data_IF_813556702694
#
_entry.id   IF_813556702694
#
_cell.length_a   1.000
_cell.length_b   1.000
_cell.length_c   1.000
_cell.angle_alpha   90.00
_cell.angle_beta   90.00
_cell.angle_gamma   90.00
#
_symmetry.space_group_name_H-M   'P 1'
#
loop_
_entity.id
_entity.type
_entity.pdbx_description
1 polymer ?
#
# COMPACT_ATOMS: atom_id res chain seq x y z
N UNK A 1 29.53 -27.04 10.70
CA UNK A 1 28.52 -25.78 10.63
C UNK A 1 29.03 -24.69 10.16
N UNK A 2 29.14 -24.39 8.80
CA UNK A 2 30.21 -23.35 8.51
C UNK A 2 29.20 -22.06 8.40
N UNK A 3 29.59 -20.79 8.92
CA UNK A 3 29.06 -19.90 9.66
C UNK A 3 28.25 -18.91 7.90
N UNK A 4 28.71 -19.85 7.56
CA UNK A 4 27.39 -19.04 6.19
C UNK A 4 26.03 -19.97 5.84
N UNK A 5 25.96 -20.77 6.41
CA UNK A 5 24.51 -22.02 6.45
C UNK A 5 23.71 -20.37 7.68
N UNK A 6 24.24 -20.05 8.68
CA UNK A 6 23.47 -19.42 9.51
C UNK A 6 23.17 -17.62 8.95
N UNK A 7 23.75 -17.00 7.95
CA UNK A 7 23.58 -16.30 7.79
C UNK A 7 22.21 -16.66 6.56
N UNK A 8 22.32 -17.08 5.67
CA UNK A 8 21.27 -18.08 4.53
C UNK A 8 20.10 -17.44 5.54
N UNK A 9 20.44 -18.54 6.91
CA UNK A 9 19.03 -19.03 7.25
C UNK A 9 18.28 -16.92 7.90
N UNK A 10 19.28 -16.33 8.42
CA UNK A 10 18.42 -15.04 8.73
C UNK A 10 18.44 -14.59 7.51
N UNK A 11 18.73 -14.33 6.09
CA UNK A 11 18.39 -13.77 4.92
C UNK A 11 16.93 -14.12 4.64
N UNK A 12 16.46 -15.51 4.71
CA UNK A 12 15.31 -15.73 4.61
C UNK A 12 14.30 -15.63 5.42
N UNK A 13 14.16 -15.91 7.07
CA UNK A 13 13.60 -14.84 7.52
C UNK A 13 13.37 -13.34 7.22
N UNK A 14 14.68 -12.83 6.83
CA UNK A 14 14.40 -11.41 6.73
C UNK A 14 13.53 -10.85 5.45
N UNK A 15 13.65 -12.46 4.34
CA UNK A 15 12.75 -11.69 3.15
C UNK A 15 11.37 -12.40 3.31
N UNK A 16 10.96 -12.79 4.44
CA UNK A 16 9.77 -13.02 4.75
C UNK A 16 8.82 -11.45 5.65
N UNK A 17 9.70 -10.79 5.81
CA UNK A 17 9.33 -9.64 6.46
C UNK A 17 9.45 -8.17 6.05
N UNK A 18 10.66 -8.37 5.01
CA UNK A 18 11.49 -7.33 4.00
C UNK A 18 11.14 -7.35 2.93
N UNK A 19 11.24 -6.36 2.02
CA UNK A 19 12.16 -7.32 0.14
C UNK A 19 13.57 -7.65 0.63
N UNK A 20 13.37 -8.02 -0.94
CA UNK A 20 14.80 -8.65 -0.59
C UNK A 20 15.70 -7.95 -0.92
N UNK A 21 15.77 -6.64 -1.20
CA UNK A 21 16.71 -5.94 -1.51
C UNK A 21 17.41 -5.58 -0.07
N UNK A 22 16.30 -5.18 1.08
CA UNK A 22 16.31 -4.23 2.44
C UNK A 22 17.15 -5.64 3.06
N UNK A 23 16.22 -6.85 3.24
CA UNK A 23 16.64 -7.82 4.01
C UNK A 23 18.70 -8.31 3.39
N UNK A 24 18.98 -8.73 2.53
CA UNK A 24 20.23 -8.41 1.92
C UNK A 24 21.25 -7.18 2.78
N UNK A 25 20.75 -5.96 2.42
CA UNK A 25 21.32 -4.45 3.06
C UNK A 25 21.64 -4.79 4.41
N UNK A 26 20.41 -5.98 5.23
CA UNK A 26 20.75 -5.98 6.36
C UNK A 26 21.67 -6.65 6.73
N UNK A 27 21.13 -8.23 6.44
CA UNK A 27 22.03 -9.09 6.32
C UNK A 27 23.81 -8.42 5.75
N UNK A 28 23.99 -7.67 5.14
CA UNK A 28 25.53 -7.34 4.98
C UNK A 28 25.91 -6.20 5.94
N UNK A 29 24.79 -5.25 6.29
CA UNK A 29 24.79 -4.99 7.34
C UNK A 29 26.22 -5.22 8.86
N UNK A 30 25.20 -5.80 9.28
CA UNK A 30 25.39 -7.36 10.43
C UNK A 30 26.11 -8.19 10.20
N UNK A 31 27.14 -8.70 8.76
CA UNK A 31 27.88 -8.76 8.62
C UNK A 31 29.63 -7.87 8.89
N UNK A 32 29.07 -6.60 8.62
CA UNK A 32 30.57 -5.77 8.22
C UNK A 32 30.05 -4.90 9.25
N UNK A 33 29.40 -4.85 10.05
CA UNK A 33 29.26 -3.54 10.98
C UNK A 33 30.10 -3.50 12.55
N UNK A 34 30.91 -2.42 12.70
CA UNK A 34 31.02 -1.67 14.04
C UNK A 34 29.54 -1.61 14.66
N UNK A 35 29.68 -2.03 16.14
CA UNK A 35 28.05 -1.83 16.53
C UNK A 35 27.33 -0.76 16.53
N UNK A 36 27.91 0.08 16.49
CA UNK A 36 27.36 1.59 16.59
C UNK A 36 26.20 1.69 14.97
N UNK A 37 26.84 1.44 13.89
CA UNK A 37 26.22 1.41 12.62
C UNK A 37 24.95 0.07 12.44
N UNK A 38 24.73 -0.97 13.10
CA UNK A 38 24.28 -2.06 13.11
C UNK A 38 23.00 -1.70 14.01
N UNK A 39 23.52 -0.93 15.18
CA UNK A 39 22.25 -0.56 15.78
C UNK A 39 21.32 0.71 15.08
N UNK A 40 22.00 1.57 14.68
CA UNK A 40 21.15 2.49 13.95
C UNK A 40 20.75 1.61 12.49
N UNK A 41 20.80 0.81 11.94
CA UNK A 41 20.20 0.07 10.61
C UNK A 41 19.29 -0.85 11.28
N UNK A 42 19.28 -0.97 12.26
CA UNK A 42 18.25 -2.14 12.93
C UNK A 42 17.01 -1.30 13.38
N UNK A 43 17.39 0.25 14.22
CA UNK A 43 16.16 0.92 14.81
C UNK A 43 15.26 1.48 13.06
N UNK A 44 16.68 1.85 11.98
CA UNK A 44 15.73 2.19 10.97
C UNK A 44 14.64 0.92 10.32
N UNK A 45 14.91 0.11 10.01
CA UNK A 45 14.56 -1.29 10.06
C UNK A 45 13.29 -1.24 10.88
N UNK A 46 13.09 -1.33 11.86
CA UNK A 46 12.36 -1.97 13.25
C UNK A 46 11.41 -0.22 13.20
N UNK A 47 11.27 0.61 12.69
CA UNK A 47 10.25 1.72 12.70
C UNK A 47 9.80 1.58 10.94
N UNK A 48 10.64 0.91 9.95
CA UNK A 48 10.19 0.67 8.90
C UNK A 48 8.92 -0.52 9.24
N UNK A 49 9.25 -1.32 9.71
CA UNK A 49 8.50 -2.52 10.03
C UNK A 49 7.50 -2.28 10.48
N UNK A 50 7.34 -1.09 11.49
CA UNK A 50 6.65 -0.82 12.62
C UNK A 50 5.73 -0.46 12.35
N UNK A 51 5.43 0.57 11.47
CA UNK A 51 4.43 1.70 10.93
C UNK A 51 3.68 1.49 10.46
N UNK A 52 2.26 1.80 10.49
CA UNK A 52 1.09 0.87 9.61
C UNK A 52 1.77 1.65 8.42
N UNK A 53 1.29 1.31 7.06
CA UNK A 53 0.81 1.54 6.13
C UNK A 53 -0.65 1.84 6.15
N UNK A 54 -0.32 3.33 5.73
CA UNK A 54 -2.16 4.39 5.88
C UNK A 54 -2.51 3.55 4.93
N UNK A 55 -3.57 3.19 4.62
CA UNK A 55 -4.46 2.78 3.53
C UNK A 55 -5.98 3.69 3.43
N UNK A 56 -6.02 4.74 2.33
CA UNK A 56 -7.08 4.98 1.97
C UNK A 56 -8.22 3.98 0.91
N UNK A 57 -9.32 3.72 1.62
CA UNK A 57 -10.42 2.93 0.82
C UNK A 57 -11.46 3.85 0.36
N UNK A 58 -11.58 3.82 -0.68
CA UNK A 58 -12.58 4.59 -1.21
C UNK A 58 -13.62 3.83 -2.01
N UNK A 59 -14.89 3.72 -1.66
CA UNK A 59 -16.01 2.96 -2.34
C UNK A 59 -17.33 3.21 -1.35
N UNK A 60 -18.73 2.51 -2.10
CA UNK A 60 -19.71 2.32 -1.63
C UNK A 60 -20.29 1.22 -1.31
N UNK A 61 -19.71 -0.30 -1.34
CA UNK A 61 -20.04 -1.27 -1.14
C UNK A 61 -19.42 -1.73 0.65
N UNK A 62 -20.16 -1.80 1.30
CA UNK A 62 -19.97 -2.02 2.92
C UNK A 62 -19.55 -3.18 2.63
N UNK A 63 -19.96 -4.83 2.09
CA UNK A 63 -20.07 -5.73 2.29
C UNK A 63 -17.94 -6.17 1.53
N UNK A 64 -18.21 -5.46 0.46
CA UNK A 64 -16.34 -5.48 -0.31
C UNK A 64 -15.79 -5.17 1.10
N UNK A 65 -15.60 -3.87 1.79
CA UNK A 65 -15.23 -3.01 2.65
C UNK A 65 -14.90 -3.98 3.45
N UNK A 66 -15.72 -4.49 4.24
CA UNK A 66 -15.49 -4.96 5.47
C UNK A 66 -14.53 -6.64 5.49
N UNK A 67 -15.04 -7.07 4.01
CA UNK A 67 -14.29 -8.29 3.81
C UNK A 67 -12.80 -7.90 3.34
N UNK A 68 -12.52 -7.02 2.53
CA UNK A 68 -10.73 -6.25 2.13
C UNK A 68 -10.72 -5.61 3.67
N UNK A 69 -10.97 -4.97 4.63
CA UNK A 69 -10.42 -4.92 5.65
C UNK A 69 -9.70 -5.95 6.31
N UNK A 70 -11.18 -6.86 6.69
CA UNK A 70 -10.78 -8.29 7.41
C UNK A 70 -9.78 -8.58 6.92
N UNK A 71 -9.33 -9.01 5.27
CA UNK A 71 -8.21 -9.79 4.42
C UNK A 71 -7.10 -9.69 4.94
N UNK A 72 -7.20 -7.69 5.18
CA UNK A 72 -5.57 -6.79 5.50
C UNK A 72 -5.20 -7.04 6.72
N UNK A 73 -6.08 -7.10 7.95
CA UNK A 73 -5.77 -8.02 8.91
C UNK A 73 -5.41 -9.25 9.55
N UNK A 74 -5.54 -9.97 8.33
CA UNK A 74 -5.17 -11.07 8.48
C UNK A 74 -3.45 -11.44 7.85
N UNK A 75 -3.61 -10.50 6.89
CA UNK A 75 -1.78 -10.42 6.37
C UNK A 75 -1.25 -10.15 7.56
N UNK A 76 0.35 -10.43 6.90
CA UNK A 76 1.62 -10.02 7.58
C UNK A 76 1.36 -8.56 7.63
N UNK A 77 0.74 -7.59 6.53
CA UNK A 77 0.98 -6.09 6.53
C UNK A 77 0.59 -5.23 7.48
N UNK A 78 1.41 -4.40 8.27
CA UNK A 78 0.95 -3.68 9.45
C UNK A 78 0.32 -2.70 8.59
N UNK A 79 -1.48 -2.45 8.69
CA UNK A 79 -2.20 -1.67 7.97
C UNK A 79 -2.74 -0.58 9.05
N UNK A 80 -3.01 0.96 8.76
CA UNK A 80 -3.77 1.64 8.89
C UNK A 80 -4.57 2.36 7.98
N UNK A 81 -6.57 1.58 8.33
CA UNK A 81 -7.51 1.67 6.93
C UNK A 81 -8.35 2.64 7.05
N UNK A 82 -8.11 4.07 6.60
CA UNK A 82 -9.65 4.37 6.68
C UNK A 82 -10.17 4.50 5.51
N UNK A 83 -11.63 4.48 5.52
CA UNK A 83 -12.35 4.33 4.45
C UNK A 83 -13.64 5.14 4.25
N UNK A 84 -14.15 5.59 3.55
CA UNK A 84 -15.24 6.48 2.80
C UNK A 84 -16.16 6.18 1.60
N UNK A 85 -17.11 5.87 1.67
CA UNK A 85 -17.99 6.51 0.52
C UNK A 85 -18.30 7.51 -0.42
N UNK A 86 -18.00 8.56 0.36
CA UNK A 86 -18.80 9.88 0.05
C UNK A 86 -17.16 10.67 -0.87
N UNK A 87 -17.49 10.74 -1.86
CA UNK A 87 -16.56 11.42 -2.91
C UNK A 87 -16.13 12.66 -2.05
N UNK A 88 -17.00 13.87 -1.69
CA UNK A 88 -16.13 14.73 -1.15
C UNK A 88 -15.63 14.91 0.67
N UNK A 89 -15.91 13.28 1.20
CA UNK A 89 -14.80 13.55 2.14
C UNK A 89 -13.68 12.94 1.67
N UNK A 90 -13.40 11.69 0.84
CA UNK A 90 -12.64 11.40 0.53
C UNK A 90 -11.20 12.57 0.02
N UNK A 91 -11.88 13.66 -1.03
CA UNK A 91 -11.48 14.39 -1.47
C UNK A 91 -10.47 15.51 -0.07
N UNK A 92 -11.16 15.64 0.69
CA UNK A 92 -11.06 15.67 1.86
C UNK A 92 -9.68 15.04 2.73
N UNK A 93 -9.81 14.13 3.02
CA UNK A 93 -8.94 13.07 3.46
C UNK A 93 -7.52 13.06 2.54
N UNK A 94 -8.00 12.85 1.37
CA UNK A 94 -6.52 12.73 0.44
C UNK A 94 -5.81 14.35 0.75
N UNK A 95 -6.78 15.40 0.50
CA UNK A 95 -5.74 16.57 0.74
C UNK A 95 -5.52 17.38 1.96
N UNK A 96 -5.69 16.71 2.75
CA UNK A 96 -5.61 16.83 4.07
C UNK A 96 -6.83 18.10 4.54
N UNK A 97 -7.88 18.38 4.33
CA UNK A 97 -9.13 19.33 4.57
C UNK A 97 -9.94 19.50 5.71
N UNK A 98 -9.73 20.52 6.18
CA UNK A 98 -10.62 20.64 7.28
C UNK A 98 -10.41 19.59 8.47
N UNK A 99 -11.69 18.54 9.23
CA UNK A 99 -11.28 17.73 10.07
C UNK A 99 -10.27 16.73 9.83
N UNK A 100 -9.53 16.45 8.68
CA UNK A 100 -8.26 16.03 8.33
C UNK A 100 -6.90 16.39 8.23
N UNK A 101 -7.10 17.59 8.44
CA UNK A 101 -5.95 18.79 8.20
C UNK A 101 -4.49 18.01 9.21
N UNK A 102 -4.76 17.28 10.30
CA UNK A 102 -3.83 16.69 10.95
C UNK A 102 -3.91 14.91 10.66
N UNK A 103 -4.62 14.38 9.81
CA UNK A 103 -4.58 12.60 9.53
C UNK A 103 -3.00 12.64 8.85
N UNK A 104 -2.64 11.39 9.33
CA UNK A 104 -1.67 11.05 8.09
C UNK A 104 -2.41 10.56 6.67
N UNK A 105 -0.85 11.27 5.63
CA UNK A 105 -1.23 11.12 4.18
C UNK A 105 -1.32 9.62 4.25
N UNK A 106 -2.11 9.09 3.59
CA UNK A 106 -2.34 7.78 3.12
C UNK A 106 -1.01 7.49 1.95
N UNK A 107 -0.76 6.15 2.89
CA UNK A 107 0.77 5.57 1.73
C UNK A 107 0.12 4.41 0.22
N UNK A 108 -0.90 4.11 0.09
CA UNK A 108 -1.48 3.90 -0.78
C UNK A 108 -3.33 4.63 -0.81
N UNK A 109 -4.08 4.36 -1.97
CA UNK A 109 -5.39 5.06 -2.41
C UNK A 109 -5.97 4.22 -3.13
N UNK A 110 -6.60 3.00 -2.08
CA UNK A 110 -7.40 2.11 -2.91
C UNK A 110 -9.00 2.43 -3.42
N UNK A 111 -9.43 2.30 -4.74
CA UNK A 111 -10.56 2.18 -5.44
C UNK A 111 -11.55 1.54 -5.77
N UNK A 112 -12.92 1.40 -5.11
CA UNK A 112 -13.93 0.21 -5.58
C UNK A 112 -14.55 0.97 -6.63
N UNK A 113 -14.00 1.42 -7.83
CA UNK A 113 -14.42 1.76 -9.10
C UNK A 113 -16.03 1.10 -9.15
N UNK A 114 -16.38 0.14 -8.78
CA UNK A 114 -17.85 -0.69 -9.52
C UNK A 114 -19.32 0.17 -8.54
N UNK A 115 -18.56 0.97 -7.68
CA UNK A 115 -19.67 2.08 -6.80
C UNK A 115 -19.01 3.07 -6.69
N UNK A 116 -18.52 3.80 -7.77
CA UNK A 116 -18.33 5.16 -7.47
C UNK A 116 -17.91 5.46 -9.31
N UNK A 117 -19.28 4.62 -9.99
CA UNK A 117 -19.53 5.15 -10.75
C UNK A 117 -20.18 6.54 -11.83
N UNK A 118 -19.29 7.15 -12.68
CA UNK A 118 -19.53 8.80 -13.20
C UNK A 118 -18.73 9.47 -12.68
N UNK A 119 -19.02 10.61 -13.17
CA UNK A 119 -18.04 12.00 -13.40
C UNK A 119 -17.37 12.27 -11.84
N UNK A 120 -18.06 12.02 -10.67
CA UNK A 120 -17.65 12.34 -9.61
C UNK A 120 -16.08 11.88 -8.95
N UNK A 121 -16.05 10.06 -9.36
CA UNK A 121 -14.95 9.30 -9.07
C UNK A 121 -13.99 9.97 -10.09
N UNK A 122 -14.36 10.16 -11.42
CA UNK A 122 -13.72 10.86 -12.31
C UNK A 122 -12.85 11.59 -11.79
N UNK A 123 -13.50 13.08 -11.43
CA UNK A 123 -12.67 14.04 -10.86
C UNK A 123 -11.90 14.39 -9.55
N UNK A 124 -12.05 12.83 -8.86
CA UNK A 124 -11.19 12.47 -7.46
C UNK A 124 -9.98 12.43 -8.50
N UNK A 125 -9.54 11.78 -9.31
CA UNK A 125 -8.50 11.35 -10.26
C UNK A 125 -8.17 12.21 -10.74
N UNK A 126 -8.53 12.94 -11.15
CA UNK A 126 -7.91 14.37 -11.85
C UNK A 126 -7.62 15.24 -11.30
N UNK A 127 -8.26 15.08 -9.72
CA UNK A 127 -7.52 16.09 -9.10
C UNK A 127 -6.01 15.29 -8.18
N UNK A 128 -6.17 14.20 -7.66
CA UNK A 128 -4.94 13.66 -7.64
C UNK A 128 -3.97 13.72 -8.79
N UNK A 129 -4.34 13.80 -10.01
CA UNK A 129 -2.86 13.65 -10.98
C UNK A 129 -2.75 15.27 -11.40
N UNK A 130 -3.63 16.28 -11.23
CA UNK A 130 -3.56 18.01 -11.17
C UNK A 130 -3.01 18.35 -9.79
N UNK A 131 -3.32 17.61 -8.63
CA UNK A 131 -2.43 18.33 -7.52
C UNK A 131 -1.47 17.19 -7.16
N UNK A 132 -0.42 17.20 -8.70
CA UNK A 132 0.81 16.46 -7.80
C UNK A 132 1.59 16.70 -6.66
N UNK A 133 1.44 17.92 -6.16
CA UNK A 133 2.78 18.45 -5.13
C UNK A 133 2.40 17.92 -3.58
N UNK A 134 1.19 17.52 -3.39
CA UNK A 134 0.77 17.27 -2.23
C UNK A 134 1.30 15.69 -2.21
N UNK A 135 0.33 15.00 -2.93
CA UNK A 135 0.25 13.63 -3.33
C UNK A 135 1.56 12.86 -4.10
N UNK A 136 2.30 13.64 -4.68
CA UNK A 136 3.10 13.74 -5.98
C UNK A 136 3.48 11.73 -5.90
N UNK A 137 3.77 10.98 -4.74
CA UNK A 137 4.35 9.61 -4.81
C UNK A 137 3.08 8.40 -4.54
N UNK A 138 1.86 9.05 -4.07
CA UNK A 138 0.80 8.28 -3.29
C UNK A 138 0.14 7.39 -4.29
N UNK A 139 0.45 5.91 -4.08
CA UNK A 139 0.38 5.32 -5.28
C UNK A 139 -1.36 5.06 -5.18
N UNK A 140 -2.01 4.61 -6.54
CA UNK A 140 -3.24 4.82 -6.52
C UNK A 140 -3.69 3.04 -7.22
N UNK A 141 -4.17 2.47 -6.68
CA UNK A 141 -5.06 1.25 -6.98
C UNK A 141 -6.30 1.38 -7.09
N UNK A 142 -6.73 0.89 -8.32
CA UNK A 142 -8.33 0.94 -9.36
C UNK A 142 -8.96 -1.02 -8.58
N UNK A 143 -9.91 -0.80 -7.93
CA UNK A 143 -10.84 -2.46 -8.66
C UNK A 143 -11.61 -1.99 -8.49
N UNK A 144 -11.76 -2.82 -9.91
CA UNK A 144 -13.51 -3.09 -10.69
C UNK A 144 -13.58 -4.39 -10.95
N UNK A 145 -15.08 -4.38 -11.31
CA UNK A 145 -15.69 -6.00 -11.83
C UNK A 145 -15.73 -6.07 -13.08
N UNK A 146 -15.69 -4.77 -13.95
CA UNK A 146 -15.75 -4.64 -15.19
C UNK A 146 -14.72 -3.89 -15.91
N UNK A 147 -13.40 -4.57 -16.52
CA UNK A 147 -12.06 -4.07 -16.87
C UNK A 147 -12.41 -2.80 -18.11
N UNK A 148 -13.64 -2.86 -18.74
CA UNK A 148 -14.00 -2.59 -20.09
C UNK A 148 -14.26 -0.80 -19.55
N UNK A 149 -15.08 -0.77 -18.31
CA UNK A 149 -15.49 0.38 -17.74
C UNK A 149 -14.12 1.31 -17.21
N UNK A 150 -12.96 0.57 -16.63
CA UNK A 150 -12.35 1.25 -16.51
C UNK A 150 -10.88 1.47 -17.55
N UNK A 151 -11.44 1.15 -18.74
CA UNK A 151 -10.14 1.32 -19.82
C UNK A 151 -9.49 2.85 -19.97
N UNK A 152 -10.51 3.43 -19.92
CA UNK A 152 -10.61 4.93 -20.48
C UNK A 152 -9.98 5.68 -18.99
N UNK A 153 -9.80 4.96 -17.54
CA UNK A 153 -8.57 5.60 -16.81
C UNK A 153 -7.44 5.26 -16.91
N UNK A 154 -6.97 4.32 -18.04
CA UNK A 154 -5.35 3.93 -18.07
C UNK A 154 -4.88 5.72 -18.79
N UNK A 155 -5.72 6.74 -18.85
CA UNK A 155 -5.50 7.84 -19.13
C UNK A 155 -4.55 8.65 -18.16
N UNK A 156 -5.32 8.12 -17.00
CA UNK A 156 -4.81 9.08 -16.05
C UNK A 156 -3.54 8.15 -14.93
N UNK A 157 -3.07 7.21 -15.26
CA UNK A 157 -1.80 6.31 -15.56
C UNK A 157 -1.97 5.94 -13.38
N UNK A 158 -3.63 5.47 -13.43
CA UNK A 158 -3.02 4.43 -12.07
C UNK A 158 -1.63 3.76 -12.08
N UNK A 159 -1.14 3.27 -10.57
CA UNK A 159 -0.04 2.37 -10.19
C UNK A 159 -0.38 0.94 -11.21
N UNK A 160 -1.93 0.28 -10.46
CA UNK A 160 -2.35 -0.88 -10.46
C UNK A 160 -3.75 -0.98 -10.82
N UNK A 161 -4.13 -1.94 -11.60
CA UNK A 161 -5.32 -1.97 -12.14
C UNK A 161 -5.77 -3.87 -11.41
N UNK A 162 -6.97 -3.85 -10.29
CA UNK A 162 -7.23 -5.46 -9.86
C UNK A 162 -8.39 -5.18 -10.09
N UNK A 163 -9.14 -6.91 -10.52
CA UNK A 163 -10.44 -7.41 -10.98
C UNK A 163 -10.70 -7.20 -9.10
N UNK A 164 -12.33 -6.85 -9.03
CA UNK A 164 -13.11 -6.84 -7.38
C UNK A 164 -12.97 -8.19 -7.41
N UNK A 165 -12.71 -8.79 -6.19
CA UNK A 165 -12.47 -9.89 -5.60
C UNK A 165 -14.23 -10.30 -5.07
N UNK A 166 -14.79 -11.21 -5.39
CA UNK A 166 -16.00 -12.17 -5.40
C UNK A 166 -16.29 -12.96 -4.08
N UNK A 167 -15.09 -13.76 -3.97
CA UNK A 167 -14.69 -14.73 -2.36
C UNK A 167 -13.55 -14.86 -1.73
N UNK A 168 -13.61 -15.63 -0.58
CA UNK A 168 -12.44 -15.03 0.49
C UNK A 168 -11.23 -15.22 -0.24
N UNK A 169 -10.79 -16.35 -1.45
CA UNK A 169 -9.63 -16.66 -2.01
C UNK A 169 -9.33 -15.32 -2.66
N UNK A 170 -10.15 -14.73 -3.84
CA UNK A 170 -9.67 -13.32 -4.19
C UNK A 170 -9.67 -12.79 -3.50
N UNK A 171 -10.02 -12.15 -2.53
CA UNK A 171 -9.91 -11.13 -1.26
C UNK A 171 -8.33 -11.45 -1.24
N UNK A 172 -8.12 -12.97 -0.73
CA UNK A 172 -6.26 -12.93 -0.33
C UNK A 172 -5.52 -12.78 -1.27
N UNK A 173 -5.86 -12.93 -2.33
CA UNK A 173 -4.65 -12.84 -3.81
C UNK A 173 -4.69 -11.34 -4.09
N UNK A 174 -5.79 -10.22 -4.01
CA UNK A 174 -6.02 -9.10 -3.85
C UNK A 174 -4.93 -8.41 -3.23
N UNK A 175 -5.14 -8.48 -1.77
CA UNK A 175 -4.00 -8.24 -0.69
C UNK A 175 -3.07 -8.49 -0.53
N UNK A 176 -2.40 -9.71 -1.36
CA UNK A 176 -0.95 -9.81 -1.75
C UNK A 176 -0.56 -9.70 -2.42
N UNK A 177 -1.39 -9.28 -3.69
CA UNK A 177 -0.72 -8.25 -4.64
C UNK A 177 -0.70 -7.01 -4.89
N UNK A 178 -1.55 -6.47 -3.45
CA UNK A 178 -1.37 -5.37 -3.39
C UNK A 178 -0.12 -4.86 -2.42
N UNK A 179 -0.07 -5.61 -1.37
CA UNK A 179 1.30 -5.87 -0.50
C UNK A 179 2.68 -5.89 -1.28
N UNK A 180 2.69 -7.26 -2.19
CA UNK A 180 4.02 -7.06 -3.03
C UNK A 180 3.68 -5.85 -4.05
N UNK A 181 2.81 -5.07 -4.50
CA UNK A 181 3.02 -4.19 -5.28
C UNK A 181 3.53 -2.86 -4.50
N UNK A 182 3.17 -2.96 -2.90
CA UNK A 182 3.76 -2.16 -1.73
C UNK A 182 5.38 -1.69 -1.92
N UNK A 183 5.76 -3.04 -1.51
CA UNK A 183 6.95 -3.54 -0.73
C UNK A 183 7.99 -3.24 -2.35
N UNK A 184 7.62 -3.58 -3.07
CA UNK A 184 8.56 -2.91 -4.74
C UNK A 184 8.38 -1.69 -5.03
N UNK A 185 7.44 -0.90 -4.85
CA UNK A 185 7.04 0.55 -4.98
C UNK A 185 7.97 1.44 -4.39
N UNK A 186 8.12 1.02 -2.42
CA UNK A 186 8.85 1.82 -1.65
C UNK A 186 10.45 1.72 -1.95
N UNK A 187 10.27 0.40 -2.30
CA UNK A 187 11.93 -0.13 -2.80
C UNK A 187 12.37 0.54 -3.83
N UNK A 188 11.89 1.19 -4.71
CA UNK A 188 12.33 1.99 -6.01
C UNK A 188 11.98 3.32 -6.03
N UNK A 189 11.35 4.08 -4.78
CA UNK A 189 11.20 5.10 -4.30
C UNK A 189 12.77 5.96 -4.01
N UNK A 190 13.95 5.21 -3.36
CA UNK A 190 14.66 5.63 -2.86
C UNK A 190 15.89 5.85 -3.95
#
# INVERSE_FOLDING_TARGET
MTGTDEWNVVETILSDVLNEDDAEKLVNAMKTSVKHDFEQILNEFAKKINEPVEILLIGNDPKFMRELIATFGRSNLITSIRFTGAVEEARKMIFQQGVFADFPIANIIIFDFSTLVGEAGLKILEDIMEKKSVIKNVPVIILSDDFEKVKHFEEYHPNLFLTKPKNFEEYTNVVELIKEFWLTYTSNSE
#
